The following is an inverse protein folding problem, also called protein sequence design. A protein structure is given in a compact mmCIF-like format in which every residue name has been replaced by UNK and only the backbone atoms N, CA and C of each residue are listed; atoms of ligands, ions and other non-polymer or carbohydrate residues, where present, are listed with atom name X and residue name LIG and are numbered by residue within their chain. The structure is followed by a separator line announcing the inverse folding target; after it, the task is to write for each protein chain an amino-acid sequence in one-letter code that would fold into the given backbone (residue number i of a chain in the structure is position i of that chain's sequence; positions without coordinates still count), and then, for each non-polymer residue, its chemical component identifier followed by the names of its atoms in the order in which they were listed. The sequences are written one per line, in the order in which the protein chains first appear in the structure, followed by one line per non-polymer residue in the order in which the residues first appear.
data_IF_602948760728
#
_entry.id   IF_602948760728
#
_cell.length_a   1.000
_cell.length_b   1.000
_cell.length_c   1.000
_cell.angle_alpha   90.00
_cell.angle_beta   90.00
_cell.angle_gamma   90.00
#
_symmetry.space_group_name_H-M   'P 1'
#
loop_
_entity.id
_entity.type
_entity.pdbx_description
1 polymer ?
#
# COMPACT_ATOMS: atom_id res chain seq x y z
N UNK A 1 -38.16 -7.65 17.10
CA UNK A 1 -37.80 -6.05 17.45
C UNK A 1 -36.39 -6.49 16.90
N UNK A 2 -35.45 -6.78 17.62
CA UNK A 2 -33.97 -6.83 17.77
C UNK A 2 -33.11 -7.25 15.83
N UNK A 3 -34.25 -7.84 15.46
CA UNK A 3 -34.01 -8.44 13.32
C UNK A 3 -34.71 -7.76 12.73
N UNK A 4 -35.15 -6.36 13.18
CA UNK A 4 -35.72 -5.19 12.23
C UNK A 4 -34.62 -4.35 12.72
N UNK A 5 -34.54 -3.87 14.00
CA UNK A 5 -33.35 -3.20 13.96
C UNK A 5 -32.03 -3.63 13.32
N UNK A 6 -31.81 -4.56 13.30
CA UNK A 6 -30.37 -5.52 12.46
C UNK A 6 -30.68 -5.51 11.24
N UNK A 7 -32.22 -5.35 10.39
CA UNK A 7 -32.42 -5.12 9.19
C UNK A 7 -32.17 -3.84 8.87
N UNK A 8 -32.39 -2.79 9.47
CA UNK A 8 -32.41 -1.20 9.43
C UNK A 8 -31.62 -0.59 9.30
N UNK A 9 -30.04 -0.81 10.00
CA UNK A 9 -28.63 -0.21 9.78
C UNK A 9 -27.75 -0.53 8.88
N UNK A 10 -27.54 -2.35 8.78
CA UNK A 10 -26.87 -2.99 7.74
C UNK A 10 -27.66 -2.56 5.90
N UNK A 11 -29.30 -2.26 6.16
CA UNK A 11 -29.67 -1.69 5.61
C UNK A 11 -30.01 -0.41 4.73
N UNK A 12 -29.09 0.72 5.39
CA UNK A 12 -28.74 2.26 4.66
C UNK A 12 -27.87 1.73 3.51
N UNK A 13 -28.41 1.65 2.90
CA UNK A 13 -27.56 1.47 1.24
C UNK A 13 -26.41 2.50 0.82
N UNK A 14 -26.42 4.10 1.73
CA UNK A 14 -25.82 5.01 1.88
C UNK A 14 -24.77 4.94 2.68
N UNK A 15 -24.48 4.46 3.22
CA UNK A 15 -23.41 3.75 4.43
C UNK A 15 -22.57 2.77 3.85
N UNK A 16 -23.17 1.83 3.15
CA UNK A 16 -22.53 0.87 2.64
C UNK A 16 -21.52 1.10 1.60
N UNK A 17 -21.97 2.27 0.24
CA UNK A 17 -21.53 2.74 -0.53
C UNK A 17 -20.89 4.05 0.01
N UNK A 18 -20.78 3.83 1.06
CA UNK A 18 -19.52 5.21 1.84
C UNK A 18 -18.66 4.34 2.10
N UNK A 19 -18.85 3.37 2.88
CA UNK A 19 -17.97 2.19 3.54
C UNK A 19 -17.04 1.89 1.89
N UNK A 20 -17.64 1.42 0.94
CA UNK A 20 -16.97 0.92 0.10
C UNK A 20 -16.43 2.51 -0.59
N UNK A 21 -16.68 3.39 -0.84
CA UNK A 21 -15.98 4.48 -1.63
C UNK A 21 -14.65 4.92 -0.52
N UNK A 22 -14.69 4.78 1.32
CA UNK A 22 -13.36 4.94 2.29
C UNK A 22 -12.52 3.74 2.15
N UNK A 23 -12.86 2.43 2.06
CA UNK A 23 -11.84 1.19 1.48
C UNK A 23 -11.16 1.61 0.08
N UNK A 24 -12.46 1.85 -0.58
CA UNK A 24 -11.68 1.31 -2.28
C UNK A 24 -10.28 2.76 -2.07
N UNK A 25 -10.84 3.87 -1.85
CA UNK A 25 -10.12 4.78 -1.91
C UNK A 25 -8.86 4.64 -0.77
N UNK A 26 -9.02 3.81 0.11
CA UNK A 26 -7.48 3.37 0.76
C UNK A 26 -6.66 2.54 -0.30
N UNK A 27 -7.36 1.59 -0.81
CA UNK A 27 -6.65 0.73 -1.89
C UNK A 27 -6.08 1.86 -3.24
N UNK A 28 -6.87 2.76 -3.54
CA UNK A 28 -5.99 3.41 -4.69
C UNK A 28 -4.85 4.28 -4.22
N UNK A 29 -4.73 4.83 -2.78
CA UNK A 29 -3.60 5.36 -2.37
C UNK A 29 -2.46 4.34 -2.26
N UNK A 30 -2.54 3.05 -2.22
CA UNK A 30 -1.73 2.00 -1.68
C UNK A 30 -1.15 1.41 -3.35
N UNK A 31 -1.70 1.54 -4.09
CA UNK A 31 -1.97 1.53 -5.44
C UNK A 31 -0.78 2.56 -6.49
N UNK A 32 -1.31 4.05 -6.22
CA UNK A 32 -0.72 4.94 -6.83
C UNK A 32 0.83 4.71 -6.26
N UNK A 33 1.04 4.34 -4.64
CA UNK A 33 2.78 4.66 -4.62
C UNK A 33 3.56 2.72 -4.85
N UNK A 34 2.52 2.14 -5.16
CA UNK A 34 2.86 0.64 -5.97
C UNK A 34 3.87 1.20 -6.93
N UNK A 35 3.17 2.14 -7.99
CA UNK A 35 3.77 2.28 -9.28
C UNK A 35 4.33 3.77 -9.50
N UNK A 36 4.40 4.52 -8.42
CA UNK A 36 4.74 5.77 -8.68
C UNK A 36 6.02 5.86 -9.35
N UNK A 37 7.43 4.68 -9.09
CA UNK A 37 8.38 4.99 -9.32
C UNK A 37 8.74 4.54 -10.82
N UNK A 38 7.43 3.62 -11.19
CA UNK A 38 8.27 2.89 -12.65
C UNK A 38 8.05 3.97 -13.86
N UNK A 39 7.56 5.16 -13.86
CA UNK A 39 7.99 5.67 -15.07
C UNK A 39 9.16 6.90 -14.57
N UNK A 40 9.77 6.74 -13.24
CA UNK A 40 10.48 7.89 -13.05
C UNK A 40 12.34 6.84 -13.26
N UNK A 41 12.52 5.44 -13.76
CA UNK A 41 13.69 4.82 -13.89
C UNK A 41 14.65 5.69 -14.57
N UNK A 42 14.28 6.19 -15.90
CA UNK A 42 15.34 6.78 -16.48
C UNK A 42 16.00 8.35 -16.31
N UNK A 43 14.76 8.84 -15.08
CA UNK A 43 15.36 10.08 -14.01
C UNK A 43 16.32 9.29 -12.61
N UNK A 44 16.38 8.56 -12.19
CA UNK A 44 16.76 7.59 -11.39
C UNK A 44 18.39 7.55 -11.66
N UNK A 45 17.99 6.95 -13.14
CA UNK A 45 19.59 6.68 -13.68
C UNK A 45 20.23 7.99 -14.26
N UNK A 46 19.73 8.93 -14.40
CA UNK A 46 20.69 10.08 -15.02
C UNK A 46 20.95 10.98 -13.22
N UNK A 47 20.21 10.86 -12.40
CA UNK A 47 20.16 12.04 -11.14
C UNK A 47 21.18 11.28 -10.09
N UNK A 48 20.94 9.81 -10.04
CA UNK A 48 21.13 8.82 -8.42
C UNK A 48 22.19 7.85 -9.16
N UNK A 49 22.68 7.90 -10.87
CA UNK A 49 23.34 7.44 -11.38
C UNK A 49 23.06 5.56 -11.04
N UNK A 50 21.83 5.52 -10.84
CA UNK A 50 21.40 3.68 -10.99
C UNK A 50 21.48 3.32 -12.08
N UNK A 51 21.48 2.06 -12.40
CA UNK A 51 22.00 0.78 -13.31
C UNK A 51 20.48 0.16 -13.54
N UNK A 52 20.50 -0.46 -14.57
CA UNK A 52 18.91 -1.11 -14.93
C UNK A 52 18.75 -2.26 -13.83
N UNK A 53 20.31 -2.93 -13.52
CA UNK A 53 20.71 -3.66 -12.94
C UNK A 53 19.58 -3.53 -10.81
N UNK A 54 20.05 -2.11 -10.95
CA UNK A 54 20.19 -1.51 -9.30
C UNK A 54 18.22 -1.39 -9.68
N UNK A 55 17.76 -0.87 -10.89
CA UNK A 55 15.92 -0.59 -10.75
C UNK A 55 15.66 -2.22 -10.76
N UNK A 56 16.09 -3.35 -11.17
CA UNK A 56 15.91 -4.31 -11.11
C UNK A 56 15.88 -5.26 -9.46
N UNK A 57 16.78 -4.90 -8.98
CA UNK A 57 16.75 -5.14 -8.03
C UNK A 57 15.79 -4.18 -7.41
N UNK A 58 15.63 -3.04 -6.71
CA UNK A 58 14.65 -2.24 -6.20
C UNK A 58 13.24 -2.46 -6.63
N UNK A 59 12.65 -2.80 -7.85
CA UNK A 59 11.35 -3.46 -8.25
C UNK A 59 11.64 -4.47 -7.82
N UNK A 60 12.50 -5.96 -7.84
CA UNK A 60 12.32 -7.01 -7.13
C UNK A 60 11.72 -7.16 -5.34
N UNK A 61 11.91 -6.19 -5.06
CA UNK A 61 12.03 -5.91 -3.75
C UNK A 61 10.86 -6.07 -2.78
N UNK A 62 9.57 -5.39 -4.22
CA UNK A 62 8.19 -5.72 -3.89
C UNK A 62 7.45 -6.87 -3.06
N UNK A 63 8.25 -7.94 -3.93
CA UNK A 63 7.66 -9.12 -3.54
C UNK A 63 8.39 -10.11 -2.63
N UNK A 64 9.32 -9.95 -2.33
CA UNK A 64 10.28 -10.49 -0.99
C UNK A 64 9.73 -11.00 -0.10
N UNK A 65 9.12 -10.13 0.50
CA UNK A 65 8.98 -10.42 1.99
C UNK A 65 7.79 -11.74 2.04
N UNK A 66 7.09 -10.69 0.86
CA UNK A 66 5.18 -12.19 0.71
C UNK A 66 5.98 -13.24 -0.30
N UNK A 67 6.81 -13.38 -0.82
CA UNK A 67 7.39 -14.54 -1.34
C UNK A 67 8.15 -15.40 -0.57
N UNK A 68 8.84 -15.13 -0.13
CA UNK A 68 10.30 -15.89 0.34
C UNK A 68 9.86 -15.98 2.08
N UNK A 69 9.05 -14.70 2.48
CA UNK A 69 8.63 -15.47 4.04
C UNK A 69 6.81 -15.62 3.93
N UNK A 70 6.28 -15.90 2.92
CA UNK A 70 4.77 -15.93 3.04
C UNK A 70 4.26 -14.97 3.67
N UNK A 71 4.54 -13.76 3.85
CA UNK A 71 4.04 -12.88 4.70
C UNK A 71 2.07 -12.61 4.77
N UNK A 72 2.08 -12.90 2.99
CA UNK A 72 0.70 -12.41 2.94
C UNK A 72 -0.46 -13.96 3.61
N UNK A 73 0.08 -15.04 4.05
CA UNK A 73 -0.40 -16.01 4.74
C UNK A 73 -0.25 -15.41 6.19
N UNK A 74 0.91 -15.11 6.41
CA UNK A 74 0.77 -14.61 7.68
C UNK A 74 -0.23 -13.07 8.39
N UNK A 75 -0.41 -12.14 6.83
CA UNK A 75 -1.29 -11.38 7.25
C UNK A 75 -2.25 -12.09 7.05
N UNK A 76 -3.23 -12.92 6.15
CA UNK A 76 -4.28 -13.09 6.70
C UNK A 76 -4.50 -14.23 7.61
N UNK A 77 -3.86 -14.54 8.57
CA UNK A 77 -3.80 -15.14 9.83
C UNK A 77 -3.95 -13.93 10.64
N UNK A 78 -3.45 -12.52 10.14
CA UNK A 78 -3.44 -11.59 11.45
C UNK A 78 -4.93 -11.41 11.03
N UNK A 79 -5.51 -11.21 9.71
CA UNK A 79 -6.61 -10.40 9.32
C UNK A 79 -7.81 -11.30 9.80
N UNK A 80 -8.03 -12.88 10.28
CA UNK A 80 -8.77 -13.79 10.36
C UNK A 80 -8.80 -13.81 12.25
N UNK A 81 -7.63 -13.84 12.88
CA UNK A 81 -7.54 -13.69 14.43
C UNK A 81 -8.19 -12.34 14.74
N UNK A 82 -7.89 -11.46 14.21
CA UNK A 82 -7.55 -9.43 14.87
C UNK A 82 -8.84 -8.97 13.95
N UNK A 83 -8.91 -9.32 12.84
CA UNK A 83 -10.15 -8.85 12.30
C UNK A 83 -9.59 -7.87 11.57
N UNK A 84 -10.39 -6.96 10.55
CA UNK A 84 -10.60 -6.44 9.76
C UNK A 84 -9.99 -4.79 9.67
N UNK A 85 -10.18 -4.29 11.08
CA UNK A 85 -10.02 -3.22 11.13
C UNK A 85 -8.60 -2.78 11.87
N UNK A 86 -7.82 -3.89 12.54
CA UNK A 86 -6.53 -4.71 13.02
C UNK A 86 -5.69 -4.58 12.09
N UNK A 87 -6.19 -5.49 11.17
CA UNK A 87 -5.39 -5.60 10.01
C UNK A 87 -5.17 -4.41 8.91
N UNK A 88 -6.17 -3.74 8.71
CA UNK A 88 -5.98 -2.43 7.56
C UNK A 88 -5.07 -1.34 8.36
N UNK A 89 -5.32 -1.17 9.63
CA UNK A 89 -4.41 0.12 10.07
C UNK A 89 -3.06 -0.83 10.35
N UNK A 90 -2.51 -1.77 10.64
CA UNK A 90 -1.54 -2.25 10.54
C UNK A 90 -1.11 -2.28 9.01
N UNK A 91 -1.72 -2.64 7.62
CA UNK A 91 -1.29 -2.80 6.97
C UNK A 91 -0.78 -1.49 6.32
N UNK A 92 -1.65 -0.53 5.90
CA UNK A 92 -1.38 1.05 6.29
C UNK A 92 -0.17 1.57 6.89
N UNK A 93 -0.16 1.29 8.02
CA UNK A 93 1.19 1.42 8.70
C UNK A 93 2.41 1.15 8.36
N UNK A 94 2.56 -0.15 7.51
CA UNK A 94 3.37 -0.47 6.74
C UNK A 94 3.44 0.10 5.99
N UNK A 95 2.72 0.30 4.79
CA UNK A 95 2.85 1.28 3.57
C UNK A 95 3.57 2.33 3.81
N UNK A 96 3.15 3.14 5.08
CA UNK A 96 3.47 4.22 5.13
C UNK A 96 5.19 4.27 6.02
N UNK A 97 5.56 3.48 6.51
CA UNK A 97 7.08 3.05 7.10
C UNK A 97 7.86 2.67 5.93
N UNK A 98 7.12 1.74 5.09
CA UNK A 98 7.85 0.83 3.71
C UNK A 98 8.32 2.64 2.63
N UNK A 99 7.15 3.21 2.31
CA UNK A 99 7.07 4.60 1.54
C UNK A 99 8.41 5.97 2.64
N UNK A 100 8.06 6.17 3.75
CA UNK A 100 9.27 6.78 4.33
C UNK A 100 10.35 6.05 4.09
N UNK A 101 10.95 4.74 4.69
CA UNK A 101 12.67 4.32 4.14
C UNK A 101 12.67 4.40 2.64
N UNK A 102 11.69 4.12 1.54
CA UNK A 102 12.35 4.32 0.61
C UNK A 102 11.97 5.92 -0.31
N UNK A 103 11.54 6.86 0.59
CA UNK A 103 11.72 8.06 0.49
C UNK A 103 13.18 8.39 1.04
N UNK A 104 13.22 8.22 1.98
CA UNK A 104 14.72 8.64 2.78
C UNK A 104 15.90 8.11 1.81
N UNK A 105 15.58 7.13 1.62
CA UNK A 105 16.79 6.28 0.40
C UNK A 105 16.72 6.79 -0.77
N UNK A 106 16.42 7.46 -1.61
CA UNK A 106 16.39 8.16 -2.54
C UNK A 106 16.52 9.73 -2.49
N UNK A 107 16.15 10.24 -1.61
CA UNK A 107 16.47 11.99 -1.12
C UNK A 107 17.62 11.77 -0.56
N UNK A 108 18.00 11.16 0.49
CA UNK A 108 19.51 10.94 1.42
C UNK A 108 20.58 11.13 0.40
N UNK A 109 21.95 11.71 0.56
CA UNK A 109 23.04 11.42 0.36
C UNK A 109 23.84 10.45 1.12
N UNK A 110 23.65 9.61 0.75
CA UNK A 110 24.89 8.42 1.39
C UNK A 110 26.14 8.17 0.36
N UNK A 111 26.53 9.13 -0.01
CA UNK A 111 27.94 9.29 -0.33
C UNK A 111 28.29 8.61 -1.37
N UNK A 112 27.85 7.71 -1.86
CA UNK A 112 28.43 6.79 -2.89
C UNK A 112 28.42 5.69 -2.08
N UNK A 113 28.08 5.31 -1.20
CA UNK A 113 28.05 3.85 -0.07
C UNK A 113 28.09 2.68 -0.88
N UNK A 114 28.34 1.76 -0.69
CA UNK A 114 28.32 0.42 -1.38
C UNK A 114 28.13 -0.49 0.16
N UNK A 115 27.45 -1.23 -0.10
CA UNK A 115 26.52 -2.50 0.93
C UNK A 115 27.55 -3.80 0.27
N UNK A 116 28.51 -4.29 0.75
CA UNK A 116 28.90 -5.65 0.10
C UNK A 116 28.50 -6.76 1.28
N UNK A 117 27.96 -7.56 0.75
CA UNK A 117 27.89 -8.96 1.75
C UNK A 117 29.09 -9.96 1.27
N UNK A 118 30.12 -10.34 2.46
CA UNK A 118 30.95 -11.16 2.21
C UNK A 118 30.57 -12.37 2.95
N UNK A 119 30.71 -13.51 2.77
CA UNK A 119 31.14 -15.06 3.20
C UNK A 119 32.38 -15.57 3.03
N UNK A 120 32.78 -15.80 4.35
CA UNK A 120 34.67 -16.93 3.97
C UNK A 120 35.16 -16.06 3.43
N UNK A 121 35.10 -14.25 3.53
CA UNK A 121 36.15 -13.61 2.53
C UNK A 121 36.20 -13.25 1.11
N UNK A 122 35.26 -14.11 0.00
CA UNK A 122 34.19 -13.58 -1.34
C UNK A 122 33.60 -12.59 -0.74
N UNK A 123 33.63 -11.70 -1.87
CA UNK A 123 32.63 -10.76 -1.83
C UNK A 123 31.18 -11.06 -2.59
N UNK A 124 30.07 -11.64 -2.04
CA UNK A 124 29.41 -12.28 -2.72
C UNK A 124 28.06 -11.64 -3.24
N UNK A 125 28.34 -10.47 -3.37
CA UNK A 125 27.15 -9.27 -3.56
C UNK A 125 27.25 -8.02 -3.29
N UNK A 126 27.55 -7.26 -4.02
CA UNK A 126 27.74 -5.38 -3.74
C UNK A 126 27.10 -4.59 -4.43
N UNK A 127 25.80 -3.96 -3.57
CA UNK A 127 25.08 -3.19 -4.10
C UNK A 127 25.70 -1.78 -3.39
N UNK A 128 24.98 -0.51 -4.30
CA UNK A 128 24.45 0.57 -3.57
C UNK A 128 23.80 0.71 -2.30
N UNK A 129 24.45 1.34 -1.12
CA UNK A 129 23.01 0.86 0.28
C UNK A 129 22.22 1.90 -0.02
N UNK A 130 22.21 2.89 -1.14
CA UNK A 130 20.66 3.95 -1.39
C UNK A 130 20.08 2.27 -1.88
N UNK A 131 20.21 2.00 -2.97
CA UNK A 131 19.37 1.04 -3.78
C UNK A 131 18.69 -0.34 -2.56
N UNK A 132 19.68 -0.53 -1.89
CA UNK A 132 19.34 -1.66 -1.04
C UNK A 132 18.06 -1.38 -0.21
N UNK A 133 18.70 -0.01 0.54
CA UNK A 133 17.35 0.65 1.94
C UNK A 133 16.46 0.90 0.44
N UNK A 134 16.21 1.59 -0.45
CA UNK A 134 15.26 1.53 -1.18
C UNK A 134 14.31 -0.07 -1.35
N UNK A 135 15.45 -0.75 -1.70
CA UNK A 135 14.47 -1.70 -2.20
C UNK A 135 13.88 -3.06 -0.50
N UNK A 136 14.44 -2.55 0.34
CA UNK A 136 13.80 -2.65 1.91
C UNK A 136 12.43 -2.36 2.11
N UNK A 137 12.93 -0.75 1.92
CA UNK A 137 11.47 -0.06 1.64
C UNK A 137 10.30 -0.37 1.23
N UNK A 138 10.70 -0.85 -0.12
CA UNK A 138 9.69 -1.18 -0.91
C UNK A 138 9.16 -2.94 -0.86
N UNK A 139 9.81 -3.42 0.07
CA UNK A 139 9.74 -5.12 0.56
C UNK A 139 8.04 -4.67 1.52
N UNK A 140 8.72 -4.13 2.30
CA UNK A 140 8.09 -3.55 3.87
C UNK A 140 6.76 -2.88 3.24
N UNK A 141 6.47 -1.85 2.53
CA UNK A 141 5.61 -1.37 1.84
C UNK A 141 4.62 -2.71 0.64
N UNK A 142 5.21 -3.23 0.02
CA UNK A 142 4.88 -4.68 -0.76
C UNK A 142 4.15 -5.38 0.32
N UNK A 143 3.92 -5.86 1.47
CA UNK A 143 3.45 -6.49 2.57
C UNK A 143 2.37 -6.04 3.08
N UNK A 144 2.55 -4.16 3.01
CA UNK A 144 1.22 -3.35 3.77
C UNK A 144 0.44 -3.32 2.73
N UNK A 145 0.53 -3.60 1.25
CA UNK A 145 -0.14 -3.26 0.03
C UNK A 145 -0.78 -4.33 0.09
N UNK A 146 -0.25 -5.98 -0.32
CA UNK A 146 -0.95 -6.83 -0.64
C UNK A 146 -2.16 -7.55 0.60
N UNK A 147 -1.64 -6.76 2.03
CA UNK A 147 -2.28 -6.70 3.37
C UNK A 147 -4.11 -5.72 3.15
N UNK A 148 -3.99 -4.85 2.98
CA UNK A 148 -4.52 -4.26 2.55
C UNK A 148 -6.03 -4.43 1.58
N UNK A 149 -5.37 -6.07 0.22
CA UNK A 149 -5.63 -5.65 -0.45
C UNK A 149 -6.94 -6.84 -0.03
N UNK A 150 -6.05 -8.13 0.82
CA UNK A 150 -7.10 -9.35 0.92
C UNK A 150 -7.94 -8.56 2.35
N UNK A 151 -7.30 -7.35 3.19
CA UNK A 151 -8.63 -6.69 4.27
C UNK A 151 -9.65 -5.91 3.86
N UNK A 152 -9.20 -5.16 2.84
CA UNK A 152 -10.49 -4.64 2.10
C UNK A 152 -11.44 -5.16 1.33
N UNK A 153 -10.75 -6.50 0.19
CA UNK A 153 -11.73 -7.40 0.10
C UNK A 153 -13.12 -7.98 0.91
N UNK A 154 -12.32 -8.59 2.29
CA UNK A 154 -13.23 -9.09 3.56
C UNK A 154 -13.80 -7.94 3.89
N UNK A 155 -13.38 -6.55 4.27
CA UNK A 155 -14.14 -5.20 4.20
C UNK A 155 -15.52 -5.51 3.76
N UNK A 156 -15.73 -5.45 2.50
CA UNK A 156 -16.77 -5.28 1.37
C UNK A 156 -17.42 -6.69 1.39
N UNK A 157 -16.63 -7.39 1.26
CA UNK A 157 -18.19 -9.21 2.11
C UNK A 157 -18.64 -8.68 2.53
N UNK A 158 -17.98 -8.14 3.95
CA UNK A 158 -19.18 -8.10 4.93
C UNK A 158 -20.30 -6.94 4.91
N UNK A 159 -20.01 -5.85 3.73
CA UNK A 159 -20.68 -5.04 4.27
C UNK A 159 -21.72 -5.39 2.58
N UNK A 160 -21.40 -5.87 1.73
CA UNK A 160 -22.57 -5.93 0.85
C UNK A 160 -22.94 -7.62 0.60
N UNK A 161 -22.68 -8.28 1.63
CA UNK A 161 -23.18 -9.92 1.81
C UNK A 161 -24.50 -9.83 1.26
N UNK A 162 -24.82 -10.49 0.02
CA UNK A 162 -26.33 -10.89 -0.53
C UNK A 162 -26.84 -9.88 -1.44
N UNK A 163 -26.11 -8.52 -1.43
CA UNK A 163 -26.47 -7.50 -2.39
C UNK A 163 -25.11 -6.66 -2.82
N UNK A 164 -25.34 -6.81 -4.67
CA UNK A 164 -24.57 -6.42 -5.35
C UNK A 164 -23.37 -6.17 -4.90
N UNK A 165 -22.42 -7.57 -4.57
CA UNK A 165 -21.27 -8.03 -3.88
C UNK A 165 -20.26 -7.89 -5.07
N UNK A 166 -20.56 -8.39 -6.04
CA UNK A 166 -19.50 -8.63 -7.29
C UNK A 166 -19.49 -7.09 -7.71
N UNK A 167 -20.30 -6.16 -7.77
CA UNK A 167 -20.26 -5.10 -8.54
C UNK A 167 -19.22 -4.35 -7.47
N UNK A 168 -19.22 -4.22 -6.18
CA UNK A 168 -18.92 -3.83 -5.02
C UNK A 168 -17.24 -4.07 -5.08
N UNK A 169 -17.09 -5.40 -5.17
CA UNK A 169 -15.44 -5.80 -5.49
C UNK A 169 -15.11 -5.54 -6.81
N UNK A 170 -15.93 -5.15 -7.54
CA UNK A 170 -15.28 -4.68 -9.18
C UNK A 170 -14.83 -3.29 -8.77
N UNK A 171 -15.67 -2.54 -8.09
CA UNK A 171 -15.47 -1.16 -7.80
C UNK A 171 -14.29 -0.93 -6.77
N UNK A 172 -14.29 -1.84 -6.13
CA UNK A 172 -12.54 -1.66 -4.88
C UNK A 172 -11.17 -2.52 -5.70
N UNK A 173 -11.37 -2.95 -6.75
CA UNK A 173 -9.88 -3.51 -8.04
C UNK A 173 -10.28 -2.37 -8.53
N UNK A 174 -11.17 -1.61 -9.25
CA UNK A 174 -10.91 -0.70 -10.22
C UNK A 174 -10.35 0.46 -9.45
N UNK A 175 -10.79 1.39 -8.34
CA UNK A 175 -10.15 2.37 -7.68
C UNK A 175 -8.62 1.70 -7.41
N UNK A 176 -8.13 0.34 -7.19
CA UNK A 176 -6.70 0.39 -7.41
C UNK A 176 -5.82 0.51 -8.98
N UNK A 177 -6.67 -0.06 -9.90
CA UNK A 177 -6.19 0.39 -11.09
C UNK A 177 -5.80 1.57 -11.76
N UNK A 178 -7.21 2.59 -11.18
CA UNK A 178 -7.28 4.10 -11.29
C UNK A 178 -6.28 4.57 -10.44
N UNK A 179 -5.51 4.22 -9.51
CA UNK A 179 -4.42 4.51 -8.71
C UNK A 179 -2.99 4.27 -9.64
N UNK A 180 -2.76 3.23 -10.11
CA UNK A 180 -2.21 2.72 -10.64
C UNK A 180 -1.72 3.69 -12.01
N UNK A 181 -2.99 3.79 -13.10
CA UNK A 181 -3.08 4.86 -13.75
C UNK A 181 -2.57 6.61 -13.69
N UNK A 182 -2.98 7.48 -12.35
CA UNK A 182 -2.60 8.43 -11.51
C UNK A 182 -1.14 8.41 -11.37
N UNK A 183 -0.50 6.99 -10.93
CA UNK A 183 0.71 7.08 -10.80
C UNK A 183 1.84 6.98 -12.07
N UNK A 184 0.97 6.14 -12.98
CA UNK A 184 2.01 6.22 -14.20
C UNK A 184 2.04 7.64 -15.15
N UNK A 185 1.07 8.52 -14.79
CA UNK A 185 0.31 9.63 -15.87
C UNK A 185 1.07 10.74 -15.19
N UNK A 186 1.00 10.71 -13.93
CA UNK A 186 1.59 11.65 -12.89
C UNK A 186 2.74 11.95 -12.33
N UNK A 187 3.70 10.99 -12.22
CA UNK A 187 4.79 10.47 -11.32
C UNK A 187 5.56 11.12 -11.89
N UNK A 188 6.02 11.08 -13.43
CA UNK A 188 7.11 11.40 -14.39
C UNK A 188 7.10 13.56 -14.18
N UNK A 189 6.06 13.57 -14.96
CA UNK A 189 6.07 15.43 -14.90
C UNK A 189 6.31 16.12 -13.84
N UNK A 190 5.69 15.17 -12.60
CA UNK A 190 5.59 15.81 -10.96
C UNK A 190 6.85 16.14 -10.88
N UNK A 191 8.41 15.07 -10.90
CA UNK A 191 9.72 15.01 -10.66
C UNK A 191 10.41 15.99 -11.69
N UNK A 192 9.65 15.98 -12.70
CA UNK A 192 10.54 16.92 -13.58
C UNK A 192 10.26 18.51 -13.17
N UNK A 193 8.93 18.79 -13.10
CA UNK A 193 8.74 20.31 -12.32
C UNK A 193 9.02 20.70 -11.46
N UNK A 194 9.46 19.48 -10.18
CA UNK A 194 10.24 19.92 -8.83
C UNK A 194 11.96 19.57 -9.23
N UNK A 195 12.36 19.10 -9.95
CA UNK A 195 13.67 18.90 -10.85
C UNK A 195 13.96 17.49 -9.29
N UNK A 196 12.98 17.16 -8.40
CA UNK A 196 13.84 16.27 -7.54
C UNK A 196 13.07 14.93 -7.69
N UNK A 197 13.49 13.50 -7.87
CA UNK A 197 13.03 12.01 -8.02
C UNK A 197 12.05 11.81 -6.66
N UNK A 198 12.50 11.81 -5.94
CA UNK A 198 11.60 12.19 -4.29
C UNK A 198 10.27 12.49 -4.40
N UNK A 199 10.03 13.90 -5.02
CA UNK A 199 8.60 14.27 -5.03
C UNK A 199 7.82 14.09 -5.43
N UNK A 200 7.76 12.93 -5.86
CA UNK A 200 6.38 12.12 -6.73
C UNK A 200 6.21 11.24 -4.96
N UNK A 201 7.23 10.86 -4.45
CA UNK A 201 7.27 9.67 -3.19
C UNK A 201 6.50 10.70 -1.87
N UNK A 202 6.94 11.79 -1.73
CA UNK A 202 6.22 13.29 -1.00
C UNK A 202 4.58 13.19 -1.00
N UNK A 203 4.42 13.34 -2.27
CA UNK A 203 3.11 13.51 -2.38
C UNK A 203 2.88 12.40 -1.90
N UNK A 204 2.82 10.99 -2.32
CA UNK A 204 2.29 9.93 -2.09
C UNK A 204 1.87 9.52 -0.59
N UNK A 205 3.29 9.95 0.01
CA UNK A 205 3.23 9.81 1.63
C UNK A 205 1.64 10.87 2.18
N UNK A 206 2.27 12.37 1.59
CA UNK A 206 0.55 12.97 2.36
C UNK A 206 -0.63 12.38 1.53
N UNK A 207 -0.79 11.56 0.16
CA UNK A 207 -2.12 11.08 -0.30
C UNK A 207 -2.44 9.59 0.79
N UNK A 208 -1.39 8.93 1.08
CA UNK A 208 -1.29 7.76 2.00
C UNK A 208 -1.87 8.24 3.79
N UNK A 209 -1.59 9.19 4.20
CA UNK A 209 -1.73 9.32 5.72
C UNK A 209 -3.41 9.85 5.45
N UNK A 210 -3.87 10.37 4.20
CA UNK A 210 -5.15 10.82 3.63
C UNK A 210 -6.01 9.23 3.59
N UNK A 211 -5.22 8.10 2.74
CA UNK A 211 -6.04 6.98 3.16
C UNK A 211 -5.92 6.20 4.63
N UNK A 212 -4.74 6.22 5.26
CA UNK A 212 -4.86 6.03 6.54
C UNK A 212 -6.43 6.76 7.53
N UNK A 213 -6.28 8.18 7.46
CA UNK A 213 -7.78 8.82 7.97
C UNK A 213 -8.75 8.34 7.17
N UNK A 214 -9.19 8.30 5.61
CA UNK A 214 -10.04 7.71 5.26
C UNK A 214 -10.57 5.98 6.09
N UNK A 215 -9.66 5.43 6.16
CA UNK A 215 -9.60 3.77 6.72
C UNK A 215 -9.69 3.98 7.86
N UNK A 216 -9.70 5.14 9.17
CA UNK A 216 -10.00 5.22 10.37
C UNK A 216 -11.31 5.57 10.77
N UNK A 217 -11.85 5.96 9.83
CA UNK A 217 -13.34 6.52 9.55
C UNK A 217 -14.30 5.17 9.44
N UNK A 218 -13.22 4.32 8.41
CA UNK A 218 -13.92 3.44 8.17
C UNK A 218 -14.35 2.38 9.46
N UNK A 219 -12.88 1.93 10.19
CA UNK A 219 -12.92 1.59 11.44
C UNK A 219 -14.03 2.30 12.54
N UNK A 220 -14.40 3.66 12.50
CA UNK A 220 -15.20 3.70 13.48
C UNK A 220 -16.32 3.77 12.76
N UNK A 221 -17.19 3.31 11.64
CA UNK A 221 -18.40 3.03 11.34
C UNK A 221 -18.83 1.64 11.52
N UNK A 222 -17.32 0.87 11.05
CA UNK A 222 -17.44 -0.52 11.26
C UNK A 222 -17.50 -1.02 12.93
N UNK A 223 -16.77 -0.31 13.38
CA UNK A 223 -17.01 -0.56 15.01
C UNK A 223 -18.69 -0.06 15.31
N UNK A 224 -19.34 1.11 14.89
CA UNK A 224 -20.72 1.12 15.45
C UNK A 224 -21.70 0.25 14.91
N UNK A 225 -21.22 -0.64 13.71
CA UNK A 225 -22.45 -1.56 13.10
C UNK A 225 -22.47 -2.57 14.19
N UNK A 226 -21.12 -3.23 14.51
CA UNK A 226 -21.08 -4.11 15.28
C UNK A 226 -21.82 -4.09 16.68
N UNK A 227 -21.47 -2.92 17.14
CA UNK A 227 -22.24 -2.65 18.45
C UNK A 227 -23.62 -2.78 18.61
N UNK A 228 -24.30 -1.83 17.54
CA UNK A 228 -25.69 -2.37 16.74
C UNK A 228 -26.17 -3.45 16.42
N UNK A 229 -25.14 -4.17 16.37
CA UNK A 229 -25.52 -5.84 15.91
C UNK A 229 -25.87 -6.86 16.75
N UNK A 230 -25.08 -6.48 18.21
CA UNK A 230 -24.81 -7.12 19.29
C UNK A 230 -25.88 -6.67 20.18
N UNK A 231 -26.19 -5.65 20.43
CA UNK A 231 -27.72 -4.81 20.79
C UNK A 231 -29.12 -5.72 20.63
#
# INVERSE_FOLDING_TARGET
MKEIIRKKMAASPVLRWTVLGLVSFTMLTGYVIADVMAPLKTLLEQQLGWDSSDYGLFTSGYGWLNIFLLMLIFGGMILDKKGVRYAGVLSVGLMIGGTLLKYWAITADLGGAVSSFSIGGHSLFSVKSQVLYATLGFAVFGVGVEMIGITANKAVVKWFRGRSLALALGINVAAGRIGTAIAMFGSLPLARMTGNPGAPLAVCLLLLCIGLLSFLVFCVLDRREDRETET
#
